data_IF_110362353071
#
_entry.id   IF_110362353071
#
_cell.length_a   1.000
_cell.length_b   1.000
_cell.length_c   1.000
_cell.angle_alpha   90.00
_cell.angle_beta   90.00
_cell.angle_gamma   90.00
#
_symmetry.space_group_name_H-M   'P 1'
#
loop_
_entity.id
_entity.type
_entity.pdbx_description
1 polymer ?
#
# COMPACT_ATOMS: atom_id res chain seq x y z
N UNK A 1 -0.34 -0.63 24.74
CA UNK A 1 -0.74 -1.78 25.03
C UNK A 1 -0.01 -2.94 24.43
N UNK A 2 0.47 -4.11 24.60
CA UNK A 2 0.95 -5.32 23.97
C UNK A 2 1.25 -5.39 22.38
N UNK A 3 -0.24 -4.66 21.72
CA UNK A 3 -0.39 -4.24 20.40
C UNK A 3 -0.46 -5.78 19.53
N UNK A 4 -0.76 -6.88 20.79
CA UNK A 4 -0.56 -7.92 20.48
C UNK A 4 -1.96 -8.36 19.52
N UNK A 5 -1.83 -9.49 18.51
CA UNK A 5 -3.34 -9.65 18.12
C UNK A 5 -3.58 -11.03 18.87
N UNK A 6 -4.80 -10.79 19.15
CA UNK A 6 -5.55 -11.91 20.10
C UNK A 6 -6.73 -12.85 19.36
N UNK A 7 -6.75 -13.66 20.03
CA UNK A 7 -7.74 -14.76 19.36
C UNK A 7 -9.30 -14.10 20.35
N UNK A 8 -10.16 -14.41 19.81
CA UNK A 8 -11.60 -14.00 20.03
C UNK A 8 -11.67 -15.05 21.19
N UNK A 9 -11.29 -15.72 21.73
CA UNK A 9 -11.32 -16.55 23.02
C UNK A 9 -10.56 -15.72 24.28
N UNK A 10 -9.19 -15.16 23.73
CA UNK A 10 -8.82 -13.85 24.54
C UNK A 10 -9.44 -12.48 25.01
N UNK A 11 -10.08 -12.43 23.91
CA UNK A 11 -10.98 -11.39 23.90
C UNK A 11 -12.40 -10.74 25.03
N UNK A 12 -12.71 -12.47 25.22
CA UNK A 12 -13.54 -12.20 26.71
C UNK A 12 -13.16 -11.60 27.64
N UNK A 13 -14.41 -11.00 28.47
CA UNK A 13 -14.31 -9.37 29.53
C UNK A 13 -12.97 -10.45 30.92
N UNK A 14 -13.17 -11.60 30.83
CA UNK A 14 -12.91 -12.16 31.75
C UNK A 14 -10.68 -12.61 31.73
N UNK A 15 -10.88 -12.52 30.10
CA UNK A 15 -9.87 -12.87 29.93
C UNK A 15 -8.79 -11.88 30.05
N UNK A 16 -9.32 -10.66 28.97
CA UNK A 16 -8.72 -9.50 28.63
C UNK A 16 -8.64 -8.69 30.13
N UNK A 17 -9.35 -8.90 31.19
CA UNK A 17 -9.24 -8.32 32.40
C UNK A 17 -7.90 -9.12 33.15
N UNK A 18 -7.94 -10.11 33.19
CA UNK A 18 -6.80 -11.69 33.45
C UNK A 18 -5.52 -10.86 32.72
N UNK A 19 -5.52 -10.62 31.28
CA UNK A 19 -4.20 -10.00 30.61
C UNK A 19 -3.91 -8.92 30.96
N UNK A 20 -5.09 -8.11 31.01
CA UNK A 20 -4.07 -6.53 31.87
C UNK A 20 -3.69 -6.68 33.23
N UNK A 21 -4.16 -7.55 34.15
CA UNK A 21 -3.50 -7.59 35.59
C UNK A 21 -2.27 -8.48 35.18
N UNK A 22 -2.15 -9.31 34.63
CA UNK A 22 -0.97 -10.03 34.33
C UNK A 22 0.49 -9.35 33.82
N UNK A 23 -0.13 -8.97 32.08
CA UNK A 23 0.84 -8.23 31.98
C UNK A 23 1.07 -6.75 31.17
N UNK A 24 0.28 -6.46 32.23
CA UNK A 24 0.16 -4.46 32.16
C UNK A 24 -0.26 -4.27 33.83
N UNK A 25 0.42 -4.73 34.86
CA UNK A 25 0.00 -4.87 36.30
C UNK A 25 -0.32 -2.92 36.50
N UNK A 26 0.54 -2.01 35.70
CA UNK A 26 1.19 -0.55 35.90
C UNK A 26 -0.37 0.08 35.16
N UNK A 27 -1.37 -0.24 34.63
CA UNK A 27 -2.29 -0.01 33.47
C UNK A 27 -4.00 -0.13 34.34
N UNK A 28 -3.67 -1.26 35.13
CA UNK A 28 -5.04 -2.02 35.84
C UNK A 28 -5.79 -0.57 36.46
N UNK A 29 -5.36 0.16 37.20
CA UNK A 29 -6.05 1.05 37.70
C UNK A 29 -6.05 2.66 37.15
N UNK A 30 -5.55 2.65 35.87
CA UNK A 30 -5.77 3.64 34.95
C UNK A 30 -7.30 4.15 35.01
N UNK A 31 -7.69 5.71 34.67
CA UNK A 31 -9.01 5.84 34.48
C UNK A 31 -9.45 5.61 33.02
N UNK A 32 -10.48 5.70 32.79
CA UNK A 32 -11.08 5.36 31.18
C UNK A 32 -10.67 6.29 30.48
N UNK A 33 -10.22 7.67 30.35
CA UNK A 33 -10.31 8.07 29.55
C UNK A 33 -8.24 8.10 29.12
N UNK A 34 -7.83 7.60 29.45
CA UNK A 34 -6.15 7.15 29.32
C UNK A 34 -6.26 5.54 28.72
N UNK A 35 -7.68 4.82 28.63
CA UNK A 35 -7.83 4.14 27.51
C UNK A 35 -8.63 4.75 25.99
N UNK A 36 -9.26 5.56 26.61
CA UNK A 36 -9.95 6.40 25.17
C UNK A 36 -8.67 7.03 24.20
N UNK A 37 -7.84 7.73 25.26
CA UNK A 37 -6.88 8.07 24.50
C UNK A 37 -5.72 7.65 23.87
N UNK A 38 -5.34 5.98 24.29
CA UNK A 38 -4.97 5.07 23.34
C UNK A 38 -5.55 4.46 22.28
N UNK A 39 -6.81 4.75 22.20
CA UNK A 39 -7.93 4.30 20.94
C UNK A 39 -7.71 4.89 20.09
N UNK A 40 -7.93 6.66 20.56
CA UNK A 40 -7.69 7.66 19.62
C UNK A 40 -6.27 7.77 18.70
N UNK A 41 -5.21 7.80 19.44
CA UNK A 41 -4.08 7.51 18.99
C UNK A 41 -3.77 6.53 17.88
N UNK A 42 -4.61 5.28 18.49
CA UNK A 42 -4.24 3.81 17.69
C UNK A 42 -5.37 3.83 16.23
N UNK A 43 -5.73 4.95 16.32
CA UNK A 43 -6.81 4.92 15.18
C UNK A 43 -6.18 6.23 14.70
N UNK A 44 -6.00 7.25 14.82
CA UNK A 44 -4.85 7.95 14.36
C UNK A 44 -3.93 7.31 13.51
N UNK A 45 -3.08 6.78 14.16
CA UNK A 45 -1.91 5.88 13.63
C UNK A 45 -2.37 4.63 12.20
N UNK A 46 -3.67 4.21 12.62
CA UNK A 46 -3.93 3.64 11.38
C UNK A 46 -4.45 4.41 10.41
N UNK A 47 -5.46 5.57 10.46
CA UNK A 47 -5.22 6.39 9.09
C UNK A 47 -4.29 6.54 8.80
N UNK A 48 -2.93 7.07 9.53
CA UNK A 48 -1.91 7.47 8.98
C UNK A 48 -1.33 6.23 7.75
N UNK A 49 -1.29 5.27 8.55
CA UNK A 49 -1.19 4.16 7.65
C UNK A 49 -1.57 4.24 6.35
N UNK A 50 -3.20 3.62 6.58
CA UNK A 50 -4.19 3.41 5.41
C UNK A 50 -3.65 4.75 4.42
N UNK A 51 -3.59 6.19 4.47
CA UNK A 51 -3.24 7.32 3.87
C UNK A 51 -2.05 7.05 2.90
N UNK A 52 -0.69 6.15 3.75
CA UNK A 52 0.29 6.44 2.77
C UNK A 52 0.71 4.86 2.09
N UNK A 53 -0.60 4.17 2.45
CA UNK A 53 -0.70 2.56 1.91
C UNK A 53 -1.28 2.68 0.51
N UNK A 54 -2.34 3.74 0.50
CA UNK A 54 -3.23 3.92 -0.48
C UNK A 54 -2.77 4.52 -2.04
N UNK A 55 -1.89 5.39 -2.15
CA UNK A 55 -1.41 6.31 -2.93
C UNK A 55 0.14 4.92 -3.43
N UNK A 56 0.47 4.61 -2.37
CA UNK A 56 1.38 3.31 -2.85
C UNK A 56 1.01 2.39 -3.90
N UNK A 57 -0.37 2.00 -3.18
CA UNK A 57 -1.06 0.95 -4.13
C UNK A 57 -1.08 0.91 -5.62
N UNK A 58 -2.04 2.16 -5.41
CA UNK A 58 -2.40 2.41 -6.70
C UNK A 58 -1.09 3.25 -7.41
N UNK A 59 -0.10 3.40 -7.24
CA UNK A 59 0.66 4.62 -8.21
C UNK A 59 1.52 2.63 -8.29
N UNK A 60 1.65 1.86 -7.91
CA UNK A 60 2.06 0.29 -8.48
C UNK A 60 1.07 -0.46 -9.47
N UNK A 61 -0.17 -0.55 -9.40
CA UNK A 61 -0.94 -0.67 -10.45
C UNK A 61 -0.68 -0.01 -11.54
N UNK A 62 -0.67 1.11 -11.27
CA UNK A 62 -0.79 2.72 -12.43
C UNK A 62 0.42 2.04 -13.24
N UNK A 63 1.83 1.99 -12.52
CA UNK A 63 2.91 1.67 -13.49
C UNK A 63 2.96 0.06 -14.31
N UNK A 64 2.34 -0.99 -13.32
CA UNK A 64 1.71 -1.98 -14.51
C UNK A 64 1.61 -2.05 -15.67
N UNK A 65 0.11 -1.01 -15.25
CA UNK A 65 -0.94 -0.62 -16.79
C UNK A 65 0.38 0.31 -17.52
N UNK A 66 1.24 0.73 -17.35
CA UNK A 66 1.78 1.93 -18.20
C UNK A 66 2.90 0.58 -18.85
N UNK A 67 3.65 0.14 -17.98
CA UNK A 67 4.28 -0.47 -18.30
C UNK A 67 3.59 -1.60 -19.40
N UNK A 68 2.75 -2.65 -19.04
CA UNK A 68 1.92 -2.77 -20.09
C UNK A 68 1.54 -2.30 -21.80
N UNK A 69 1.17 -1.12 -21.24
CA UNK A 69 0.59 -0.13 -22.74
C UNK A 69 2.13 -0.28 -23.55
N UNK A 70 3.60 0.40 -23.03
CA UNK A 70 4.59 0.36 -23.39
C UNK A 70 4.86 -0.90 -24.22
N UNK A 71 5.11 -1.96 -23.42
CA UNK A 71 5.35 -3.44 -24.33
C UNK A 71 4.77 -3.62 -25.43
N UNK A 72 2.71 -3.36 -25.31
CA UNK A 72 2.01 -3.67 -26.28
C UNK A 72 2.57 -2.77 -27.27
N UNK A 73 2.82 -1.48 -27.49
CA UNK A 73 2.93 -0.58 -28.08
C UNK A 73 4.65 -1.18 -28.79
N UNK A 74 4.88 -1.87 -28.33
CA UNK A 74 6.65 -2.05 -28.91
C UNK A 74 7.50 -0.54 -28.89
N UNK A 75 7.05 0.05 -27.77
CA UNK A 75 7.81 1.37 -27.62
C UNK A 75 9.25 1.14 -26.53
N UNK A 76 9.80 1.85 -26.74
CA UNK A 76 11.28 1.96 -25.83
C UNK A 76 10.68 2.05 -24.48
N UNK A 77 11.57 1.46 -23.55
CA UNK A 77 11.09 1.52 -22.60
C UNK A 77 11.46 2.71 -21.54
N UNK A 78 12.24 3.46 -22.03
CA UNK A 78 12.20 5.12 -21.23
C UNK A 78 11.73 6.09 -21.78
N UNK A 79 10.40 5.73 -22.08
CA UNK A 79 9.51 6.24 -22.76
C UNK A 79 8.28 6.82 -21.52
N UNK A 80 8.79 6.01 -20.71
CA UNK A 80 7.71 6.30 -19.70
C UNK A 80 8.27 7.79 -18.91
N UNK A 81 9.43 7.30 -18.36
CA UNK A 81 10.00 8.28 -17.60
C UNK A 81 10.29 9.51 -18.69
N UNK A 82 10.68 9.57 -19.95
CA UNK A 82 11.15 10.87 -20.43
C UNK A 82 9.71 11.40 -21.48
N UNK A 83 9.06 11.04 -21.59
CA UNK A 83 7.50 11.61 -22.22
C UNK A 83 6.27 11.27 -21.12
N UNK A 84 5.83 10.00 -21.07
CA UNK A 84 4.74 10.45 -20.75
C UNK A 84 4.18 10.38 -19.27
N UNK A 85 5.30 10.06 -18.19
CA UNK A 85 5.00 10.59 -16.58
C UNK A 85 5.13 11.96 -16.98
N UNK A 86 6.02 12.43 -17.34
CA UNK A 86 6.17 14.16 -17.72
C UNK A 86 4.72 15.07 -18.36
N UNK A 87 4.27 14.65 -19.73
CA UNK A 87 3.41 14.64 -20.22
C UNK A 87 2.29 15.12 -19.03
N UNK A 88 1.98 13.88 -18.26
CA UNK A 88 0.54 13.77 -17.72
C UNK A 88 1.15 14.74 -16.18
N UNK A 89 1.97 14.54 -15.85
CA UNK A 89 2.19 15.61 -14.30
C UNK A 89 1.62 17.60 -15.29
N UNK A 90 2.02 17.24 -15.92
CA UNK A 90 1.85 18.71 -16.85
C UNK A 90 0.89 19.21 -17.25
N UNK A 91 -0.43 18.44 -17.95
CA UNK A 91 -1.96 18.21 -18.09
C UNK A 91 -2.89 17.89 -16.47
N UNK A 92 -2.29 17.40 -16.06
CA UNK A 92 -2.58 17.40 -14.33
C UNK A 92 -2.71 18.46 -13.86
N UNK A 93 -1.76 19.07 -13.82
CA UNK A 93 -1.32 20.18 -13.10
C UNK A 93 -2.08 21.76 -14.05
N UNK A 94 -2.21 21.75 -14.59
CA UNK A 94 -2.60 22.61 -15.73
C UNK A 94 -4.95 22.28 -15.29
N UNK A 95 -4.64 20.69 -15.06
CA UNK A 95 -6.15 20.69 -14.96
C UNK A 95 -6.79 20.66 -13.91
N UNK A 96 -6.25 20.34 -12.50
CA UNK A 96 -6.64 19.58 -11.28
C UNK A 96 -5.92 21.38 -10.68
N UNK A 97 -5.05 20.46 -10.04
CA UNK A 97 -4.03 21.40 -9.50
C UNK A 97 -2.82 20.73 -8.84
N UNK A 98 -1.51 21.40 -8.78
CA UNK A 98 -0.49 20.61 -8.12
C UNK A 98 -0.21 19.59 -7.21
N UNK A 99 -1.00 19.85 -6.40
CA UNK A 99 -1.20 18.37 -5.31
C UNK A 99 -1.33 16.98 -6.38
N UNK A 100 -2.11 17.21 -6.67
CA UNK A 100 -2.78 16.23 -7.75
C UNK A 100 -1.54 15.53 -8.80
N UNK A 101 -1.10 16.64 -9.54
CA UNK A 101 0.10 16.58 -10.25
C UNK A 101 1.11 15.35 -9.11
N UNK A 102 1.61 16.24 -8.46
CA UNK A 102 2.63 15.39 -7.53
C UNK A 102 2.15 14.01 -7.30
N UNK A 103 1.19 14.06 -6.90
CA UNK A 103 1.00 12.22 -6.57
C UNK A 103 1.45 11.52 -8.00
N UNK A 104 1.56 12.06 -9.41
CA UNK A 104 2.13 11.14 -10.16
C UNK A 104 3.32 10.40 -10.09
N UNK A 105 4.05 11.48 -9.50
CA UNK A 105 5.96 11.12 -9.08
C UNK A 105 5.67 9.71 -8.21
N UNK A 106 4.83 9.51 -8.03
CA UNK A 106 4.82 8.50 -6.70
C UNK A 106 4.97 6.84 -7.88
N UNK A 107 4.03 7.34 -9.20
CA UNK A 107 4.54 6.06 -10.26
C UNK A 107 5.81 5.67 -10.45
N UNK A 108 6.10 4.98 -10.14
CA UNK A 108 7.66 4.76 -10.45
C UNK A 108 7.59 3.94 -11.92
N UNK A 109 8.03 4.87 -13.08
CA UNK A 109 8.30 4.83 -14.41
C UNK A 109 9.34 4.79 -15.53
N UNK A 110 10.42 4.35 -14.31
CA UNK A 110 11.92 4.37 -14.79
C UNK A 110 12.27 3.07 -15.91
N UNK A 111 13.29 3.16 -16.63
CA UNK A 111 13.57 2.10 -17.86
C UNK A 111 13.69 0.97 -16.78
N UNK A 112 14.46 0.87 -15.71
CA UNK A 112 14.78 -0.23 -14.86
C UNK A 112 13.28 -0.83 -14.51
N UNK A 113 12.38 0.17 -13.92
CA UNK A 113 11.32 -0.43 -13.53
C UNK A 113 10.57 -0.91 -14.49
N UNK A 114 9.93 -0.41 -15.50
CA UNK A 114 9.64 -0.76 -16.79
C UNK A 114 9.97 -2.39 -17.51
N UNK A 115 11.40 -2.54 -17.40
CA UNK A 115 11.89 -3.71 -17.69
C UNK A 115 11.70 -4.60 -16.67
N UNK A 116 11.83 -4.56 -15.41
CA UNK A 116 11.57 -5.38 -14.90
C UNK A 116 9.66 -5.19 -14.72
N UNK A 117 8.61 -4.60 -14.59
CA UNK A 117 7.64 -5.22 -14.57
C UNK A 117 6.94 -5.74 -15.95
N UNK A 118 7.61 -5.67 -16.86
CA UNK A 118 7.89 -6.36 -18.42
C UNK A 118 7.78 -7.99 -17.94
N UNK A 119 8.97 -8.39 -17.16
CA UNK A 119 9.31 -9.57 -17.50
C UNK A 119 8.66 -9.85 -16.12
N UNK A 120 7.98 -9.31 -15.22
CA UNK A 120 7.69 -9.67 -14.06
C UNK A 120 6.01 -10.54 -14.80
N UNK A 121 4.97 -9.75 -15.45
CA UNK A 121 4.22 -10.09 -16.22
C UNK A 121 4.17 -10.98 -17.20
N UNK A 122 5.29 -11.27 -17.68
CA UNK A 122 5.76 -12.41 -18.47
C UNK A 122 6.27 -13.66 -17.92
N UNK A 123 6.75 -13.70 -16.76
CA UNK A 123 6.70 -14.93 -16.32
C UNK A 123 5.46 -15.12 -15.52
N UNK A 124 4.78 -14.05 -14.92
CA UNK A 124 3.37 -14.54 -14.05
C UNK A 124 2.38 -15.36 -15.78
N UNK A 125 2.14 -14.81 -16.63
CA UNK A 125 1.94 -15.59 -17.76
C UNK A 125 2.61 -17.29 -18.09
N UNK A 126 3.98 -16.86 -18.31
CA UNK A 126 4.36 -18.36 -17.77
C UNK A 126 4.51 -19.55 -17.04
N UNK A 127 3.95 -19.11 -15.57
CA UNK A 127 3.50 -19.62 -14.48
C UNK A 127 2.12 -20.01 -14.77
N UNK A 128 1.01 -19.49 -15.02
CA UNK A 128 -0.19 -19.67 -15.16
C UNK A 128 -0.55 -20.98 -16.12
N UNK A 129 0.15 -20.63 -16.99
CA UNK A 129 0.26 -21.77 -18.46
C UNK A 129 0.65 -23.09 -18.28
N UNK A 130 2.10 -22.90 -17.32
CA UNK A 130 2.89 -24.58 -16.62
C UNK A 130 1.68 -25.22 -15.70
N UNK A 131 0.40 -24.31 -15.08
CA UNK A 131 -0.12 -25.19 -14.20
C UNK A 131 -0.97 -25.40 -15.18
N UNK A 132 -1.73 -24.74 -16.03
CA UNK A 132 -2.98 -25.35 -17.00
C UNK A 132 -2.67 -26.51 -17.29
N UNK A 133 -0.89 -26.81 -17.90
CA UNK A 133 -0.63 -28.36 -18.52
C UNK A 133 -0.68 -29.42 -17.26
N UNK A 134 -0.59 -29.04 -16.26
CA UNK A 134 -0.02 -29.83 -15.38
C UNK A 134 -1.81 -30.12 -14.61
N UNK A 135 -2.84 -29.84 -14.75
CA UNK A 135 -4.52 -29.50 -14.22
C UNK A 135 -5.34 -30.38 -15.34
#
# INVERSE_FOLDING_TARGET
MCDNVLSNESMKPAHLKRHLTTKHAVLKDKPIAFFQRKLDELRQSKAMILSCVTPVANAQEASYLASLRIAKAGKPRNIGEELCLRLAEEITYIMCEEKAARQLNLVPLSNDTVSRRIVDMADDVKNIVVIFQYS
#
